data_IF_757200297726
#
_entry.id   IF_757200297726
#
_cell.length_a   1.000
_cell.length_b   1.000
_cell.length_c   1.000
_cell.angle_alpha   90.00
_cell.angle_beta   90.00
_cell.angle_gamma   90.00
#
_symmetry.space_group_name_H-M   'P 1'
#
loop_
_entity.id
_entity.type
_entity.pdbx_description
1 polymer ?
#
# COMPACT_ATOMS: atom_id res chain seq x y z
N UNK A 1 17.46 -14.60 0.17
CA UNK A 1 16.47 -13.54 0.32
C UNK A 1 15.42 -14.27 0.48
N UNK A 2 14.77 -14.99 -0.52
CA UNK A 2 13.50 -15.90 0.09
C UNK A 2 13.54 -17.00 0.99
N UNK A 3 14.48 -17.45 1.53
CA UNK A 3 15.02 -18.84 2.20
C UNK A 3 14.77 -18.08 3.60
N UNK A 4 15.83 -17.14 3.49
CA UNK A 4 15.61 -15.98 4.95
C UNK A 4 14.90 -15.33 5.42
N UNK A 5 13.50 -14.58 4.62
CA UNK A 5 12.23 -14.31 4.68
C UNK A 5 11.92 -15.49 5.31
N UNK A 6 11.11 -16.84 4.93
CA UNK A 6 10.52 -17.09 5.49
C UNK A 6 10.95 -18.29 6.76
N UNK A 7 12.27 -18.21 7.14
CA UNK A 7 12.56 -18.57 8.33
C UNK A 7 12.12 -17.71 9.26
N UNK A 8 12.22 -15.96 8.88
CA UNK A 8 11.86 -15.28 9.95
C UNK A 8 10.39 -14.88 10.43
N UNK A 9 9.62 -15.11 9.05
CA UNK A 9 8.04 -15.03 9.34
C UNK A 9 7.31 -15.49 8.99
N UNK A 10 7.78 -16.99 8.17
CA UNK A 10 7.28 -17.78 7.93
C UNK A 10 6.39 -17.82 6.60
N UNK A 11 5.50 -18.49 5.88
CA UNK A 11 5.10 -18.50 4.92
C UNK A 11 4.11 -17.53 4.55
N UNK A 12 3.13 -16.73 4.99
CA UNK A 12 2.16 -16.02 5.10
C UNK A 12 2.03 -15.18 4.35
N UNK A 13 2.30 -14.63 2.84
CA UNK A 13 2.18 -13.91 2.18
C UNK A 13 2.50 -12.32 2.48
N UNK A 14 1.70 -11.96 3.27
CA UNK A 14 1.42 -10.57 3.92
C UNK A 14 2.50 -10.39 4.42
N UNK A 15 3.28 -10.75 5.39
CA UNK A 15 3.46 -11.25 6.82
C UNK A 15 5.17 -10.70 5.89
N UNK A 16 5.69 -12.02 4.87
CA UNK A 16 6.32 -11.54 4.27
C UNK A 16 7.07 -10.50 3.50
N UNK A 17 5.83 -9.98 2.95
CA UNK A 17 5.65 -8.62 2.06
C UNK A 17 6.02 -7.61 3.19
N UNK A 18 6.07 -7.33 4.44
CA UNK A 18 5.91 -6.60 5.88
C UNK A 18 7.46 -6.31 6.12
N UNK A 19 7.76 -7.53 6.16
CA UNK A 19 9.35 -7.84 6.76
C UNK A 19 9.74 -7.14 5.55
N UNK A 20 10.03 -7.67 3.87
CA UNK A 20 10.97 -7.17 3.49
C UNK A 20 10.32 -5.84 3.14
N UNK A 21 9.43 -5.31 3.15
CA UNK A 21 9.02 -3.75 3.11
C UNK A 21 10.29 -3.32 4.19
N UNK A 22 9.58 -3.61 5.46
CA UNK A 22 10.53 -3.07 5.98
C UNK A 22 12.54 -3.22 6.47
N UNK A 23 12.81 -4.39 5.81
CA UNK A 23 13.99 -4.53 5.23
C UNK A 23 14.63 -3.35 3.78
N UNK A 24 13.69 -3.08 3.08
CA UNK A 24 14.06 -1.80 2.16
C UNK A 24 14.87 -0.63 2.97
N UNK A 25 14.12 -0.26 4.30
CA UNK A 25 14.88 1.14 5.24
C UNK A 25 16.08 1.01 4.51
N UNK A 26 17.27 0.18 4.09
CA UNK A 26 18.88 -0.12 4.12
C UNK A 26 18.99 -0.41 2.74
N UNK A 27 17.74 -0.04 2.07
CA UNK A 27 17.93 0.67 0.57
C UNK A 27 18.34 1.79 0.12
N UNK A 28 19.47 2.58 -0.29
CA UNK A 28 19.39 3.87 0.04
C UNK A 28 18.53 4.65 -1.52
N UNK A 29 18.21 5.42 -1.71
CA UNK A 29 17.70 6.00 -2.66
C UNK A 29 16.10 5.11 -3.20
N UNK A 30 15.66 4.13 -2.72
CA UNK A 30 14.64 3.56 -3.06
C UNK A 30 13.23 4.61 -2.70
N UNK A 31 13.59 4.80 -1.37
CA UNK A 31 11.85 5.21 -0.58
C UNK A 31 10.97 4.71 -0.46
N UNK A 32 9.96 4.89 0.23
CA UNK A 32 8.69 4.67 0.68
C UNK A 32 8.04 3.84 -0.31
N UNK A 33 7.84 4.88 -1.64
CA UNK A 33 6.85 4.51 -2.69
C UNK A 33 7.80 3.49 -3.57
N UNK A 34 9.17 4.22 -3.76
CA UNK A 34 9.48 2.67 -4.75
C UNK A 34 9.99 1.44 -3.85
N UNK A 35 10.36 0.99 -2.58
CA UNK A 35 9.87 -0.19 -1.54
C UNK A 35 8.76 -0.53 -2.08
N UNK A 36 7.27 0.09 -2.22
CA UNK A 36 6.05 -0.34 -2.08
C UNK A 36 5.97 -1.02 -3.48
N UNK A 37 6.18 0.44 -4.48
CA UNK A 37 6.38 -0.56 -5.79
C UNK A 37 7.03 -1.26 -6.54
N UNK A 38 8.31 -1.53 -5.66
CA UNK A 38 9.16 -2.83 -5.96
C UNK A 38 8.71 -4.29 -5.93
N UNK A 39 8.46 -4.67 -4.21
CA UNK A 39 8.05 -5.33 -4.13
C UNK A 39 6.35 -6.02 -4.27
N UNK A 40 5.64 -4.69 -4.92
CA UNK A 40 4.02 -5.28 -5.30
C UNK A 40 4.78 -5.70 -7.05
N UNK A 41 5.83 -5.41 -7.38
CA UNK A 41 6.13 -5.82 -8.51
C UNK A 41 6.60 -7.67 -8.92
N UNK A 42 7.59 -7.15 -7.69
CA UNK A 42 7.92 -9.11 -7.71
C UNK A 42 7.07 -9.30 -7.17
N UNK A 43 6.40 -9.44 -6.25
CA UNK A 43 4.66 -10.62 -5.93
C UNK A 43 3.58 -10.69 -7.43
N UNK A 44 3.88 -9.51 -8.09
CA UNK A 44 2.88 -9.50 -9.51
C UNK A 44 3.70 -10.20 -10.58
N UNK A 45 4.90 -10.31 -10.25
CA UNK A 45 5.55 -11.11 -11.69
C UNK A 45 5.94 -12.41 -11.07
N UNK A 46 5.24 -13.15 -9.88
CA UNK A 46 5.44 -14.28 -9.33
C UNK A 46 6.95 -14.71 -9.03
N UNK A 47 7.97 -13.59 -8.39
CA UNK A 47 9.44 -13.79 -8.31
C UNK A 47 9.28 -14.33 -6.90
N UNK A 48 8.37 -14.08 -6.34
CA UNK A 48 8.40 -14.76 -4.73
C UNK A 48 6.86 -14.31 -4.29
N UNK A 49 5.74 -15.04 -3.12
CA UNK A 49 4.72 -15.47 -3.09
C UNK A 49 4.30 -14.27 -1.58
N UNK A 50 4.55 -13.07 -2.18
CA UNK A 50 4.29 -12.17 -1.58
C UNK A 50 3.39 -10.58 -1.92
N UNK A 51 2.34 -10.40 -1.08
CA UNK A 51 1.18 -9.21 -1.30
C UNK A 51 1.56 -8.61 -0.23
N UNK A 52 1.32 -7.13 -0.54
CA UNK A 52 0.81 -6.00 0.64
C UNK A 52 -0.26 -6.37 0.90
N UNK A 53 0.01 -6.17 2.67
CA UNK A 53 -0.91 -6.47 3.85
C UNK A 53 -2.20 -5.30 3.82
N UNK A 54 -1.65 -4.20 3.64
CA UNK A 54 -2.42 -3.45 4.16
C UNK A 54 -1.71 -2.03 2.62
N UNK A 55 -2.42 -0.68 2.82
CA UNK A 55 -1.85 0.27 1.81
C UNK A 55 -0.74 1.31 1.98
N UNK A 56 -0.07 0.47 3.35
CA UNK A 56 1.12 0.86 3.79
C UNK A 56 1.07 3.16 3.83
N UNK A 57 0.00 3.57 4.67
CA UNK A 57 -0.44 4.87 4.58
C UNK A 57 0.25 5.74 5.52
N UNK A 58 1.19 5.26 6.06
CA UNK A 58 2.13 5.60 7.09
C UNK A 58 3.50 5.92 6.49
N UNK A 59 3.20 7.56 6.70
CA UNK A 59 4.39 8.09 5.85
C UNK A 59 4.36 8.58 4.52
N UNK A 60 2.92 7.65 3.72
CA UNK A 60 2.69 8.10 2.35
C UNK A 60 1.59 9.39 2.22
N UNK A 61 2.34 10.51 1.33
CA UNK A 61 1.23 11.85 1.43
C UNK A 61 0.52 11.38 0.73
N UNK A 62 0.58 11.32 -0.95
CA UNK A 62 -0.73 11.00 -1.64
C UNK A 62 -1.94 9.84 -1.11
N UNK A 63 -1.42 9.03 -1.08
CA UNK A 63 -2.59 8.14 -0.72
C UNK A 63 -2.96 8.13 0.81
N UNK A 64 -2.21 8.78 2.08
CA UNK A 64 -3.04 9.20 3.26
C UNK A 64 -4.17 10.10 2.95
N UNK A 65 -3.83 11.27 2.05
CA UNK A 65 -4.81 12.24 2.07
C UNK A 65 -6.27 11.83 0.66
N UNK A 66 -5.86 10.65 -0.26
CA UNK A 66 -7.15 9.85 -0.56
C UNK A 66 -7.24 9.28 0.27
N UNK A 67 -6.88 8.29 1.10
CA UNK A 67 -8.06 7.66 2.49
C UNK A 67 -8.92 8.74 3.43
N UNK A 68 -7.98 9.56 3.38
CA UNK A 68 -8.92 11.01 4.44
C UNK A 68 -9.87 11.53 3.57
N UNK A 69 -9.82 11.95 2.79
CA UNK A 69 -10.61 12.57 1.70
C UNK A 69 -12.16 10.88 1.23
N UNK A 70 -11.59 10.56 1.67
CA UNK A 70 -12.60 8.86 0.97
C UNK A 70 -13.72 8.52 2.29
N UNK A 71 -12.83 9.15 3.34
CA UNK A 71 -13.27 8.49 4.43
C UNK A 71 -14.38 9.58 5.10
N UNK A 72 -13.49 10.79 5.10
CA UNK A 72 -13.91 12.09 6.19
C UNK A 72 -14.32 12.87 5.24
N UNK A 73 -14.60 12.91 4.05
CA UNK A 73 -14.64 14.15 3.14
C UNK A 73 -13.92 15.66 3.19
N UNK A 74 -12.40 15.07 3.70
CA UNK A 74 -11.12 15.84 3.94
C UNK A 74 -9.89 15.61 3.77
N UNK A 75 -9.44 15.93 3.07
CA UNK A 75 -7.85 15.13 2.84
C UNK A 75 -6.97 15.53 4.25
N UNK A 76 -7.16 16.94 4.98
CA UNK A 76 -6.30 16.76 6.15
C UNK A 76 -7.13 16.35 7.40
N UNK A 77 -7.92 16.10 7.67
CA UNK A 77 -8.32 15.38 8.52
C UNK A 77 -6.84 14.99 9.65
N UNK A 78 -7.55 14.66 10.72
CA UNK A 78 -6.93 14.34 11.91
C UNK A 78 -6.98 12.67 11.85
N UNK A 79 -7.96 11.77 11.00
CA UNK A 79 -7.90 10.41 11.43
C UNK A 79 -6.49 10.16 11.06
N UNK A 80 -5.93 9.17 11.99
CA UNK A 80 -4.49 8.50 11.85
C UNK A 80 -4.91 7.38 10.97
N UNK A 81 -3.43 6.85 10.04
CA UNK A 81 -3.24 6.26 9.11
C UNK A 81 -3.23 4.62 9.64
N UNK A 82 -3.40 4.54 10.92
CA UNK A 82 -3.49 3.19 11.04
C UNK A 82 -5.73 2.85 11.73
N UNK A 83 -5.97 4.07 11.68
CA UNK A 83 -7.44 4.00 11.50
C UNK A 83 -7.63 3.39 10.16
N UNK A 84 -7.72 4.44 9.39
CA UNK A 84 -7.85 4.52 7.78
C UNK A 84 -7.27 3.25 7.30
N UNK A 85 -6.25 2.36 7.91
CA UNK A 85 -5.56 0.83 7.06
C UNK A 85 -7.08 0.22 7.19
N UNK A 86 -7.41 0.15 9.11
CA UNK A 86 -8.55 -0.45 9.23
C UNK A 86 -9.65 -0.37 8.37
N UNK A 87 -10.09 0.82 7.93
CA UNK A 87 -11.02 1.03 7.21
C UNK A 87 -10.70 0.72 5.96
N UNK A 88 -9.66 0.70 5.39
CA UNK A 88 -9.47 0.31 3.78
C UNK A 88 -9.58 -1.20 4.20
N UNK A 89 -9.24 -1.67 5.36
CA UNK A 89 -9.23 -3.25 5.32
C UNK A 89 -10.46 -3.79 4.84
N UNK A 90 -11.81 -3.16 5.60
CA UNK A 90 -12.84 -3.26 5.58
C UNK A 90 -13.53 -3.32 4.16
N UNK A 91 -12.65 -2.49 3.07
CA UNK A 91 -13.77 -1.88 1.89
C UNK A 91 -12.92 -3.05 1.08
N UNK A 92 -11.28 -3.29 0.95
CA UNK A 92 -10.74 -4.48 0.22
C UNK A 92 -11.70 -6.03 0.61
N UNK A 93 -12.02 -6.41 1.83
CA UNK A 93 -12.82 -7.57 2.01
C UNK A 93 -13.99 -7.54 1.05
N UNK A 94 -14.70 -5.94 0.89
CA UNK A 94 -16.05 -6.00 0.54
C UNK A 94 -15.75 -6.13 -1.40
N UNK A 95 -14.62 -5.41 -2.03
CA UNK A 95 -14.08 -5.30 -3.59
C UNK A 95 -13.47 -6.17 -3.84
N UNK A 96 -12.69 -6.62 -3.14
CA UNK A 96 -11.76 -7.79 -3.47
C UNK A 96 -10.72 -7.54 -4.33
N UNK A 97 -9.89 -6.19 -4.62
CA UNK A 97 -9.05 -5.37 -5.26
C UNK A 97 -7.74 -5.19 -5.15
N UNK A 98 -7.03 -5.78 -4.01
CA UNK A 98 -6.36 -6.05 -3.32
C UNK A 98 -5.57 -4.50 -2.76
N UNK A 99 -4.43 -4.51 -1.73
CA UNK A 99 -4.31 -3.01 -1.37
C UNK A 99 -3.47 -2.37 -1.89
N UNK A 100 -2.54 -2.65 -2.94
CA UNK A 100 -1.80 -1.91 -4.00
C UNK A 100 -3.13 -0.93 -4.79
N UNK A 101 -3.97 -2.07 -5.53
CA UNK A 101 -4.88 -1.17 -6.37
C UNK A 101 -5.80 -0.19 -5.46
N UNK A 102 -6.11 -0.68 -4.37
CA UNK A 102 -6.67 0.51 -3.33
C UNK A 102 -5.45 2.12 -2.85
N UNK A 103 -4.33 1.50 -3.04
CA UNK A 103 -3.60 2.72 -2.44
C UNK A 103 -3.18 3.74 -3.65
N UNK A 104 -2.70 3.05 -5.14
CA UNK A 104 -2.82 3.72 -6.21
C UNK A 104 -4.25 4.39 -6.70
N UNK A 105 -5.45 3.79 -6.56
CA UNK A 105 -6.66 4.23 -6.61
C UNK A 105 -7.29 5.58 -5.81
N UNK A 106 -6.71 5.49 -4.46
CA UNK A 106 -6.67 6.75 -3.73
C UNK A 106 -5.95 7.92 -4.30
N UNK A 107 -4.49 7.59 -4.53
CA UNK A 107 -3.33 8.12 -4.50
C UNK A 107 -3.81 9.32 -6.27
N UNK A 108 -3.65 8.77 -6.82
CA UNK A 108 -4.53 9.05 -8.33
C UNK A 108 -6.08 10.21 -7.74
N UNK A 109 -6.94 9.16 -7.39
CA UNK A 109 -8.47 10.19 -7.23
C UNK A 109 -8.08 11.97 -6.46
N UNK A 110 -7.20 11.55 -5.25
CA UNK A 110 -6.84 13.29 -4.73
C UNK A 110 -6.69 13.86 -5.33
N UNK A 111 -6.01 13.67 -6.30
CA UNK A 111 -5.21 14.55 -7.22
C UNK A 111 -6.03 15.41 -7.97
N UNK A 112 -8.07 14.97 -8.18
CA UNK A 112 -8.42 15.54 -8.83
C UNK A 112 -9.91 15.07 -8.69
N UNK A 113 -10.33 15.01 -7.34
CA UNK A 113 -11.49 13.95 -6.49
C UNK A 113 -12.61 14.54 -7.38
N UNK A 114 -13.00 15.64 -8.14
CA UNK A 114 -14.83 16.13 -8.80
C UNK A 114 -14.04 15.79 -10.22
N UNK A 115 -13.57 15.17 -10.84
CA UNK A 115 -13.32 15.03 -12.13
C UNK A 115 -12.34 13.42 -12.47
N UNK A 116 -13.47 13.19 -13.29
CA UNK A 116 -12.37 12.00 -13.49
C UNK A 116 -11.44 11.97 -14.76
N UNK A 117 -9.79 11.54 -14.34
CA UNK A 117 -9.08 11.92 -15.23
C UNK A 117 -8.51 10.49 -15.26
N UNK A 118 -8.79 9.48 -16.80
CA UNK A 118 -7.99 8.70 -16.88
C UNK A 118 -6.40 8.53 -16.09
N UNK A 119 -5.92 7.12 -15.43
CA UNK A 119 -4.86 7.51 -15.48
C UNK A 119 -4.29 6.54 -16.26
N UNK A 120 -2.80 7.08 -16.52
CA UNK A 120 -1.96 6.48 -17.80
C UNK A 120 -0.33 6.01 -17.54
N UNK A 121 -0.19 5.87 -16.38
CA UNK A 121 1.30 5.37 -15.79
C UNK A 121 1.82 6.87 -15.47
#
# INVERSE_FOLDING_TARGET
MIVGTHQAVGQNPTEAFDFLYSSMKNVNRFGRLGSFDFLTMVGKLELMPITPGKAYLNGATGPLRGARLLVDDNPTSATSAEQLEGILALLDNKLKVGKQVLEDSMCNWQKSPDNYLYFRG
#
